data_IF_661169716370
#
_entry.id   IF_661169716370
#
_cell.length_a   1.000
_cell.length_b   1.000
_cell.length_c   1.000
_cell.angle_alpha   90.00
_cell.angle_beta   90.00
_cell.angle_gamma   90.00
#
_symmetry.space_group_name_H-M   'P 1'
#
loop_
_entity.id
_entity.type
_entity.pdbx_description
1 polymer ?
#
# COMPACT_ATOMS: atom_id res chain seq x y z
N UNK A 1 21.02 -4.74 1.83
CA UNK A 1 19.87 -4.82 1.76
C UNK A 1 19.41 -5.09 1.18
N UNK A 2 18.20 -5.87 1.41
CA UNK A 2 17.05 -6.29 0.45
C UNK A 2 16.19 -5.09 -0.22
N UNK A 3 16.18 -4.60 -1.11
CA UNK A 3 15.15 -3.14 -1.98
C UNK A 3 13.96 -3.99 -1.39
N UNK A 4 13.32 -4.64 -2.04
CA UNK A 4 11.72 -5.12 -1.95
C UNK A 4 11.01 -5.44 -0.31
N UNK A 5 12.30 -6.06 0.15
CA UNK A 5 11.97 -6.18 1.73
C UNK A 5 12.11 -4.55 2.50
N UNK A 6 12.70 -3.41 1.98
CA UNK A 6 12.64 -2.31 2.60
C UNK A 6 11.29 -1.72 2.21
N UNK A 7 10.84 -2.01 0.68
CA UNK A 7 9.65 -1.39 0.36
C UNK A 7 8.31 -2.26 1.29
N UNK A 8 8.30 -2.87 0.93
CA UNK A 8 7.43 -4.01 1.99
C UNK A 8 7.22 -3.64 3.87
N UNK A 9 8.05 -2.96 4.42
CA UNK A 9 8.58 -2.82 5.45
C UNK A 9 7.98 -1.18 5.71
N UNK A 10 8.40 -0.42 4.95
CA UNK A 10 7.59 0.85 4.66
C UNK A 10 6.58 0.83 4.80
N UNK A 11 5.93 0.25 3.75
CA UNK A 11 4.20 -0.12 3.33
C UNK A 11 3.17 -1.00 4.69
N UNK A 12 4.30 -1.88 5.62
CA UNK A 12 4.13 -2.20 6.86
C UNK A 12 4.11 -1.14 8.10
N UNK A 13 4.58 -0.74 8.43
CA UNK A 13 5.10 0.70 8.80
C UNK A 13 3.88 1.86 9.31
N UNK A 14 3.67 2.33 7.76
CA UNK A 14 2.92 3.53 7.32
C UNK A 14 1.49 2.45 8.16
N UNK A 15 1.19 1.31 7.60
CA UNK A 15 -0.34 0.65 8.39
C UNK A 15 -0.33 0.54 9.39
N UNK A 16 0.74 0.30 10.37
CA UNK A 16 1.13 0.07 11.67
C UNK A 16 0.84 1.40 12.27
N UNK A 17 0.75 2.48 11.42
CA UNK A 17 1.23 3.59 12.54
C UNK A 17 -0.22 4.51 12.65
N UNK A 18 -0.67 4.25 10.80
CA UNK A 18 -1.91 4.77 10.44
C UNK A 18 -3.07 3.49 9.92
N UNK A 19 -3.74 2.42 10.85
CA UNK A 19 -4.11 1.78 10.68
C UNK A 19 -5.45 2.36 9.98
N UNK A 20 -6.31 2.09 9.07
CA UNK A 20 -7.09 2.70 8.04
C UNK A 20 -8.44 2.02 8.93
N UNK A 21 -8.97 2.61 9.48
CA UNK A 21 -10.02 1.67 9.68
C UNK A 21 -11.60 2.30 9.04
N UNK A 22 -10.98 0.44 8.23
CA UNK A 22 -12.06 0.41 7.23
C UNK A 22 -13.34 -0.33 7.95
N UNK A 23 -13.97 1.01 7.98
CA UNK A 23 -15.57 0.18 8.47
C UNK A 23 -16.19 -0.12 7.30
N UNK A 24 -16.77 -1.36 7.20
CA UNK A 24 -17.13 -1.68 5.98
C UNK A 24 -18.70 -1.12 6.08
N UNK A 25 -19.54 -0.57 5.48
CA UNK A 25 -20.69 -0.20 5.49
C UNK A 25 -21.31 -0.72 4.33
N UNK A 26 -22.10 -1.98 4.97
CA UNK A 26 -23.00 -2.80 3.63
C UNK A 26 -23.64 -1.67 2.90
N UNK A 27 -23.25 -1.92 1.53
CA UNK A 27 -24.35 -0.82 0.48
C UNK A 27 -25.91 -1.39 1.16
N UNK A 28 -26.87 -0.10 0.47
CA UNK A 28 -27.65 -0.02 1.19
C UNK A 28 -28.88 -0.64 -0.22
N UNK A 29 -28.20 -1.04 -1.33
CA UNK A 29 -28.92 -1.34 -1.82
C UNK A 29 -29.04 -3.26 -1.71
N UNK A 30 -30.49 -3.84 -1.27
CA UNK A 30 -30.14 -4.92 -1.00
C UNK A 30 -29.74 -6.17 -1.80
N UNK A 31 -29.53 -7.69 -0.48
CA UNK A 31 -29.99 -8.63 -1.45
C UNK A 31 -31.53 -8.34 -1.77
N UNK A 32 -31.52 -8.70 -3.05
CA UNK A 32 -32.95 -9.21 -3.90
C UNK A 32 -32.79 -10.79 -4.27
N UNK A 33 -32.89 -11.59 -3.76
CA UNK A 33 -33.07 -12.96 -4.39
C UNK A 33 -34.45 -12.84 -4.68
N UNK A 34 -34.17 -13.82 -5.96
CA UNK A 34 -35.67 -14.44 -6.16
C UNK A 34 -36.92 -13.50 -6.33
N UNK A 35 -36.74 -13.57 -8.37
CA UNK A 35 -37.75 -13.60 -9.09
C UNK A 35 -37.69 -13.12 -10.51
N UNK A 36 -37.25 -13.37 -11.73
CA UNK A 36 -37.47 -13.33 -13.04
C UNK A 36 -36.38 -12.89 -13.45
N UNK A 37 -35.78 -13.87 -14.73
CA UNK A 37 -35.62 -13.48 -16.04
C UNK A 37 -34.55 -12.31 -16.30
N UNK A 38 -33.19 -13.01 -16.60
CA UNK A 38 -32.47 -13.03 -18.24
C UNK A 38 -31.76 -11.17 -17.91
N UNK A 39 -30.70 -11.39 -18.19
CA UNK A 39 -29.68 -10.98 -19.34
C UNK A 39 -29.33 -9.64 -18.75
N UNK A 40 -28.05 -9.77 -18.12
CA UNK A 40 -26.49 -9.05 -18.56
C UNK A 40 -25.75 -9.38 -17.28
N UNK A 41 -24.58 -10.21 -17.62
CA UNK A 41 -23.14 -9.79 -16.97
C UNK A 41 -22.61 -9.66 -18.54
N UNK A 42 -22.14 -9.10 -18.43
CA UNK A 42 -20.60 -8.83 -18.28
C UNK A 42 -20.14 -7.27 -17.62
N UNK A 43 -19.58 -6.91 -16.31
CA UNK A 43 -18.28 -6.33 -16.19
C UNK A 43 -18.77 -5.17 -15.44
N UNK A 44 -19.22 -5.22 -14.15
CA UNK A 44 -18.30 -4.14 -13.37
C UNK A 44 -17.36 -4.74 -12.98
N UNK A 45 -16.25 -4.51 -13.72
CA UNK A 45 -14.86 -4.54 -12.80
C UNK A 45 -14.54 -3.81 -11.53
N UNK A 46 -14.87 -3.97 -10.75
CA UNK A 46 -14.86 -3.19 -9.52
C UNK A 46 -13.35 -2.86 -10.05
N UNK A 47 -12.87 -1.67 -10.26
CA UNK A 47 -11.26 -1.14 -10.74
C UNK A 47 -10.50 -0.82 -9.62
N UNK A 48 -9.71 -1.97 -9.39
CA UNK A 48 -8.55 -1.36 -8.69
C UNK A 48 -8.06 -0.77 -7.62
N UNK A 49 -8.37 0.12 -6.78
CA UNK A 49 -7.90 0.50 -5.15
C UNK A 49 -8.39 -0.40 -4.11
N UNK A 50 -9.31 -1.15 -4.09
CA UNK A 50 -9.59 -1.97 -3.18
C UNK A 50 -8.65 -3.57 -3.10
N UNK A 51 -8.63 -4.02 -4.27
CA UNK A 51 -7.92 -5.18 -4.49
C UNK A 51 -6.20 -4.77 -3.66
N UNK A 52 -5.85 -4.00 -4.26
CA UNK A 52 -4.28 -3.49 -4.27
C UNK A 52 -4.17 -2.82 -2.71
N UNK A 53 -4.99 -2.62 -2.19
CA UNK A 53 -5.03 -1.82 -0.52
C UNK A 53 -5.49 -3.11 0.35
N UNK A 54 -6.19 -4.11 -0.22
CA UNK A 54 -6.36 -5.42 0.65
C UNK A 54 -5.37 -5.95 0.38
N UNK A 55 -4.81 -6.32 -0.44
CA UNK A 55 -3.41 -7.39 -0.94
C UNK A 55 -2.33 -6.69 -0.25
N UNK A 56 -2.01 -5.04 -0.56
CA UNK A 56 -1.06 -4.66 0.85
C UNK A 56 -1.28 -5.02 2.50
N UNK A 57 -2.34 -4.96 2.54
CA UNK A 57 -3.05 -5.33 4.21
C UNK A 57 -2.96 -6.64 4.61
N UNK A 58 -2.89 -7.70 3.39
CA UNK A 58 -2.29 -9.10 3.87
C UNK A 58 -0.97 -9.16 3.76
N UNK A 59 -0.09 -8.38 2.38
CA UNK A 59 1.27 -8.80 3.46
C UNK A 59 1.64 -7.91 4.09
N UNK A 60 1.12 -6.70 5.03
CA UNK A 60 1.54 -5.85 6.15
C UNK A 60 1.16 -6.88 7.03
N UNK A 61 0.10 -7.92 7.25
CA UNK A 61 -0.28 -8.80 8.07
C UNK A 61 0.73 -9.93 8.31
N UNK A 62 1.21 -10.68 6.93
CA UNK A 62 1.94 -11.53 6.83
C UNK A 62 3.78 -10.49 7.37
N UNK A 63 3.52 -9.97 7.05
CA UNK A 63 5.13 -9.33 8.08
C UNK A 63 4.90 -9.00 9.32
N UNK A 64 3.39 -8.43 10.19
CA UNK A 64 3.45 -8.56 11.10
C UNK A 64 3.51 -9.99 11.96
N UNK A 65 3.11 -11.22 11.54
CA UNK A 65 2.93 -12.12 11.63
C UNK A 65 4.86 -12.55 11.90
N UNK A 66 5.26 -12.46 10.97
CA UNK A 66 6.65 -13.02 10.55
C UNK A 66 7.29 -12.06 11.74
N UNK A 67 7.30 -10.93 12.11
CA UNK A 67 8.45 -10.08 12.93
C UNK A 67 7.68 -10.97 14.37
N UNK A 68 6.17 -11.12 14.66
CA UNK A 68 6.10 -12.13 15.98
C UNK A 68 6.76 -13.26 16.10
N UNK A 69 6.70 -13.87 14.96
CA UNK A 69 6.83 -15.74 14.74
C UNK A 69 8.98 -15.29 14.91
N UNK A 70 9.61 -14.39 14.68
CA UNK A 70 10.98 -14.34 14.76
C UNK A 70 11.13 -13.84 16.30
N UNK A 71 10.55 -13.07 16.98
CA UNK A 71 10.02 -12.35 18.68
C UNK A 71 9.95 -14.20 19.25
N UNK A 72 8.96 -15.20 19.01
CA UNK A 72 9.05 -16.28 19.83
C UNK A 72 10.63 -17.00 20.02
N UNK A 73 10.65 -17.76 21.40
CA UNK A 73 11.75 -18.32 21.83
C UNK A 73 11.98 -19.77 20.85
N UNK A 74 13.71 -20.08 21.06
CA UNK A 74 13.74 -21.52 20.48
C UNK A 74 13.15 -22.44 20.66
N UNK A 75 12.89 -23.50 19.92
CA UNK A 75 13.44 -23.52 18.57
C UNK A 75 11.77 -22.55 17.54
N UNK A 76 11.14 -22.41 17.88
CA UNK A 76 10.11 -22.05 16.77
C UNK A 76 10.55 -20.25 16.02
N UNK A 77 11.30 -19.48 16.87
CA UNK A 77 12.04 -17.99 16.66
C UNK A 77 13.38 -17.92 17.32
N UNK A 78 13.98 -16.24 17.31
CA UNK A 78 15.23 -16.26 17.39
C UNK A 78 15.07 -15.16 18.70
N UNK A 79 14.04 -15.93 19.55
CA UNK A 79 14.31 -15.46 21.16
C UNK A 79 14.04 -13.77 21.29
N UNK A 80 15.18 -13.67 22.45
CA UNK A 80 16.01 -12.35 22.85
C UNK A 80 16.65 -11.46 21.38
N UNK A 81 17.46 -12.24 20.63
CA UNK A 81 17.15 -11.29 19.27
C UNK A 81 16.51 -11.19 18.56
N UNK A 82 15.51 -11.95 18.26
CA UNK A 82 14.71 -11.66 17.83
C UNK A 82 13.00 -10.56 17.70
N UNK A 83 13.04 -9.82 19.29
CA UNK A 83 12.30 -9.48 19.55
C UNK A 83 13.47 -8.06 19.37
N UNK A 84 14.86 -8.14 19.27
CA UNK A 84 15.40 -7.16 19.33
C UNK A 84 15.24 -6.40 17.94
N UNK A 85 14.89 -7.34 16.99
CA UNK A 85 14.57 -6.78 15.47
C UNK A 85 13.45 -6.63 15.28
N UNK A 86 12.45 -6.76 16.40
CA UNK A 86 11.15 -6.54 16.09
C UNK A 86 10.96 -4.83 16.23
N UNK A 87 11.81 -4.85 17.80
CA UNK A 87 11.95 -3.22 18.11
C UNK A 87 13.15 -2.41 17.47
N UNK A 88 13.77 -2.97 16.60
CA UNK A 88 14.54 -2.06 15.21
C UNK A 88 13.19 -2.21 14.27
N UNK A 89 11.91 -2.49 14.38
CA UNK A 89 11.56 -2.98 12.98
C UNK A 89 10.55 -1.79 12.89
N UNK A 90 10.12 -1.48 14.55
CA UNK A 90 8.83 -0.41 14.83
C UNK A 90 10.08 0.77 14.82
N UNK A 91 11.54 0.98 15.42
CA UNK A 91 11.82 2.57 15.61
C UNK A 91 12.21 3.02 14.33
N UNK A 92 12.05 1.57 12.55
CA UNK A 92 12.80 2.48 11.19
C UNK A 92 11.52 2.84 10.73
N UNK A 93 10.77 1.54 10.75
CA UNK A 93 9.28 2.31 9.96
C UNK A 93 8.20 2.29 10.60
N UNK A 94 7.80 2.38 11.72
CA UNK A 94 7.01 2.73 12.39
C UNK A 94 6.95 4.31 12.60
N UNK A 95 7.08 5.16 12.01
CA UNK A 95 7.95 6.84 12.04
C UNK A 95 6.16 7.44 11.52
N UNK A 96 5.94 8.57 12.27
CA UNK A 96 4.81 9.41 11.57
C UNK A 96 5.71 10.41 10.05
N UNK A 97 6.71 10.36 11.15
CA UNK A 97 7.53 11.83 10.18
C UNK A 97 9.08 10.81 9.84
N UNK A 98 9.47 11.12 8.58
CA UNK A 98 11.22 10.86 8.48
C UNK A 98 12.44 11.10 9.78
N UNK A 99 12.87 10.24 10.25
CA UNK A 99 14.18 10.39 11.00
C UNK A 99 15.20 9.83 10.80
N UNK A 100 16.12 10.75 10.90
CA UNK A 100 17.56 10.67 10.41
C UNK A 100 18.33 9.41 11.12
N UNK A 101 19.14 8.71 10.14
CA UNK A 101 19.53 7.15 11.02
C UNK A 101 20.53 7.62 12.14
N UNK A 102 21.31 8.54 12.21
CA UNK A 102 22.08 8.98 13.80
C UNK A 102 20.96 9.03 14.88
N UNK A 103 19.79 9.33 14.85
CA UNK A 103 18.45 9.54 15.85
C UNK A 103 17.90 8.29 16.05
N UNK A 104 17.68 7.36 14.95
CA UNK A 104 17.35 6.01 15.34
C UNK A 104 18.03 4.88 16.29
N UNK A 105 19.56 5.34 15.41
CA UNK A 105 20.65 4.06 16.00
C UNK A 105 20.54 4.90 17.37
N UNK A 106 20.30 6.12 17.71
CA UNK A 106 20.95 7.03 19.02
C UNK A 106 19.81 6.46 20.20
N UNK A 107 18.36 6.00 19.46
CA UNK A 107 17.21 5.80 20.39
C UNK A 107 17.67 3.56 20.83
N UNK A 108 18.18 3.20 20.04
CA UNK A 108 18.41 1.94 20.23
C UNK A 108 19.88 1.73 20.92
N UNK A 109 20.68 2.42 21.32
CA UNK A 109 21.90 2.76 22.05
C UNK A 109 22.85 2.20 21.41
N UNK A 110 22.62 1.71 19.87
CA UNK A 110 23.70 1.24 19.14
C UNK A 110 24.23 2.41 18.55
N UNK A 111 25.84 2.35 17.32
CA UNK A 111 26.42 2.98 16.63
C UNK A 111 25.79 2.88 15.33
N UNK A 112 25.81 3.98 14.42
CA UNK A 112 25.18 3.81 13.37
C UNK A 112 25.87 2.64 11.79
N UNK A 113 27.10 1.94 12.22
CA UNK A 113 27.42 1.07 11.81
C UNK A 113 26.79 -0.43 11.89
N UNK A 114 26.54 -0.16 13.53
CA UNK A 114 25.84 -1.67 14.12
C UNK A 114 24.20 -1.45 13.70
N UNK A 115 23.53 -0.23 14.06
CA UNK A 115 22.31 -0.26 12.92
C UNK A 115 22.02 -0.46 11.89
N UNK A 116 23.28 -0.04 10.82
CA UNK A 116 22.62 -0.74 9.76
C UNK A 116 22.86 -2.14 9.19
N UNK A 117 24.18 -2.58 10.32
CA UNK A 117 23.88 -4.67 9.95
C UNK A 117 23.15 -5.10 10.54
N UNK A 118 22.34 -4.12 11.41
CA UNK A 118 20.94 -5.24 12.15
C UNK A 118 19.85 -5.09 11.22
N UNK A 119 19.95 -3.69 10.57
CA UNK A 119 18.68 -3.48 9.17
C UNK A 119 19.32 -4.79 8.24
N UNK A 120 20.05 -5.07 7.78
CA UNK A 120 20.50 -5.76 7.06
C UNK A 120 19.96 -7.30 7.46
N UNK A 121 20.86 -7.76 8.50
CA UNK A 121 20.11 -9.09 9.23
C UNK A 121 18.35 -8.82 9.35
N UNK A 122 17.90 -8.12 9.30
CA UNK A 122 16.18 -7.98 9.90
C UNK A 122 15.61 -8.45 8.39
N UNK A 123 16.57 -7.87 7.34
CA UNK A 123 15.67 -7.90 5.85
C UNK A 123 16.43 -9.76 5.13
N UNK A 124 17.32 -10.07 5.82
CA UNK A 124 17.62 -11.61 5.38
C UNK A 124 16.77 -12.37 6.24
N UNK A 125 16.87 -12.44 7.68
CA UNK A 125 15.53 -13.22 8.30
C UNK A 125 14.05 -13.11 7.78
N UNK A 126 13.86 -12.30 7.76
CA UNK A 126 12.29 -11.86 7.13
C UNK A 126 12.23 -12.60 5.49
N UNK A 127 13.47 -12.21 5.13
CA UNK A 127 13.42 -13.17 3.79
C UNK A 127 13.34 -14.54 3.60
N UNK A 128 13.57 -15.45 4.60
CA UNK A 128 13.57 -16.49 4.77
C UNK A 128 12.35 -17.05 5.57
N UNK A 129 11.64 -16.38 6.30
CA UNK A 129 10.56 -16.34 6.93
C UNK A 129 8.94 -16.02 5.89
N UNK A 130 9.58 -15.12 5.03
CA UNK A 130 8.62 -14.55 3.62
C UNK A 130 9.00 -14.72 2.36
N UNK A 131 9.60 -16.07 1.67
CA UNK A 131 9.48 -16.98 0.78
C UNK A 131 8.51 -16.30 -0.18
N UNK A 132 7.26 -16.24 -0.32
CA UNK A 132 6.31 -16.44 -0.85
C UNK A 132 5.55 -14.74 -1.21
N UNK A 133 6.07 -14.03 -0.13
CA UNK A 133 5.43 -12.64 0.16
C UNK A 133 7.02 -11.63 -0.96
N UNK A 134 8.29 -11.97 -0.73
CA UNK A 134 9.79 -11.52 -1.27
C UNK A 134 9.31 -11.67 -3.17
N UNK A 135 8.77 -12.92 -3.23
CA UNK A 135 8.60 -13.28 -4.72
C UNK A 135 7.20 -12.22 -5.31
N UNK A 136 6.25 -12.14 -4.90
CA UNK A 136 4.87 -11.93 -4.82
C UNK A 136 5.18 -10.17 -5.33
N UNK A 137 5.89 -9.59 -4.24
CA UNK A 137 6.11 -7.76 -4.16
C UNK A 137 7.37 -7.56 -5.35
N UNK A 138 8.22 -8.77 -5.89
CA UNK A 138 9.15 -8.85 -6.74
C UNK A 138 7.97 -8.68 -8.08
N UNK A 139 7.08 -9.36 -8.31
CA UNK A 139 5.93 -9.15 -8.98
C UNK A 139 5.20 -7.86 -9.60
N UNK A 140 4.82 -7.22 -8.22
CA UNK A 140 4.40 -6.09 -8.01
C UNK A 140 4.88 -5.11 -8.30
N UNK A 141 6.63 -5.19 -7.70
CA UNK A 141 7.05 -3.93 -8.38
C UNK A 141 7.90 -4.18 -9.74
N UNK A 142 7.56 -4.82 -10.26
CA UNK A 142 7.56 -4.85 -11.90
C UNK A 142 6.53 -4.52 -12.83
N UNK A 143 5.44 -4.68 -12.31
CA UNK A 143 4.04 -4.26 -12.54
C UNK A 143 3.60 -2.60 -12.51
N UNK A 144 4.40 -2.12 -11.23
CA UNK A 144 4.65 -0.49 -10.43
C UNK A 144 4.14 0.58 -11.99
N UNK A 145 5.09 0.40 -12.31
CA UNK A 145 5.73 1.46 -14.11
C UNK A 145 4.29 1.54 -14.74
N UNK A 146 3.68 0.46 -15.21
CA UNK A 146 2.54 0.37 -15.86
C UNK A 146 0.97 0.56 -15.11
N UNK A 147 0.82 0.31 -13.99
CA UNK A 147 0.24 1.13 -12.99
C UNK A 147 0.55 2.43 -12.90
N UNK A 148 1.66 3.05 -13.01
CA UNK A 148 1.18 4.74 -12.88
C UNK A 148 1.29 5.63 -14.38
N UNK A 149 1.43 4.64 -14.90
CA UNK A 149 1.36 5.14 -16.60
C UNK A 149 0.01 5.43 -17.17
N UNK A 150 -0.82 4.15 -16.17
CA UNK A 150 -2.38 4.19 -16.21
C UNK A 150 -2.97 5.28 -15.63
N UNK A 151 -2.99 5.62 -14.71
CA UNK A 151 -3.64 6.53 -13.51
C UNK A 151 -2.84 7.44 -14.33
N UNK A 152 -1.65 8.33 -14.44
CA UNK A 152 -1.39 9.39 -15.55
C UNK A 152 -2.25 9.36 -16.80
N UNK A 153 -2.47 8.82 -17.41
CA UNK A 153 -3.15 8.70 -18.69
C UNK A 153 -4.46 8.89 -18.33
N UNK A 154 -5.08 8.06 -17.19
CA UNK A 154 -6.73 8.87 -16.89
C UNK A 154 -6.29 10.13 -16.45
N UNK A 155 -5.54 10.94 -15.94
CA UNK A 155 -5.79 11.94 -14.86
C UNK A 155 -5.77 12.97 -16.63
N UNK A 156 -4.84 12.65 -17.45
CA UNK A 156 -4.47 13.62 -18.47
C UNK A 156 -6.16 13.29 -19.47
N UNK A 157 -6.53 12.17 -19.76
CA UNK A 157 -7.49 12.19 -20.18
C UNK A 157 -8.94 13.09 -19.66
N UNK A 158 -9.48 13.28 -17.96
CA UNK A 158 -10.26 13.81 -17.60
C UNK A 158 -9.89 15.31 -17.72
N UNK A 159 -8.29 15.80 -17.61
CA UNK A 159 -8.31 17.10 -17.97
C UNK A 159 -8.44 18.01 -19.60
N UNK A 160 -8.56 16.66 -20.29
CA UNK A 160 -9.01 16.84 -21.64
C UNK A 160 -10.46 17.35 -21.58
N UNK A 161 -11.26 15.93 -20.92
CA UNK A 161 -12.51 16.45 -21.45
C UNK A 161 -13.09 17.61 -20.03
N UNK A 162 -12.50 17.78 -19.47
CA UNK A 162 -12.96 18.90 -18.45
C UNK A 162 -12.58 20.54 -19.35
N UNK A 163 -11.73 20.23 -20.01
CA UNK A 163 -10.82 21.71 -21.04
C UNK A 163 -12.25 21.35 -22.18
N UNK A 164 -12.36 20.67 -22.70
CA UNK A 164 -13.70 20.44 -23.85
C UNK A 164 -15.17 20.96 -23.35
N UNK A 165 -15.83 20.66 -22.10
CA UNK A 165 -17.15 20.96 -21.38
C UNK A 165 -16.49 22.38 -21.32
N UNK A 166 -15.59 23.10 -21.02
CA UNK A 166 -15.41 24.53 -20.76
C UNK A 166 -15.74 25.56 -21.93
N UNK A 167 -15.08 24.66 -23.01
CA UNK A 167 -15.19 25.19 -24.53
C UNK A 167 -16.79 24.94 -24.96
N UNK A 168 -17.31 24.09 -24.82
CA UNK A 168 -19.04 23.49 -25.02
C UNK A 168 -19.37 24.58 -24.04
N UNK A 169 -19.74 25.17 -22.95
CA UNK A 169 -20.37 26.13 -22.35
C UNK A 169 -20.05 27.28 -22.58
N UNK A 170 -18.70 27.80 -23.33
CA UNK A 170 -18.16 28.97 -23.48
C UNK A 170 -19.13 29.38 -24.98
N UNK A 171 -18.93 28.46 -25.77
CA UNK A 171 -20.07 28.50 -27.28
C UNK A 171 -21.29 28.90 -27.25
N UNK A 172 -21.56 28.03 -25.96
CA UNK A 172 -23.15 27.56 -25.65
C UNK A 172 -23.46 29.59 -25.22
N UNK A 173 -22.81 29.86 -24.51
CA UNK A 173 -22.90 31.29 -24.08
C UNK A 173 -22.78 32.22 -25.07
N UNK A 174 -21.62 32.44 -25.71
CA UNK A 174 -21.72 33.05 -27.13
C UNK A 174 -22.54 33.20 -27.55
N UNK A 175 -23.30 31.92 -28.13
CA UNK A 175 -25.03 31.36 -28.61
C UNK A 175 -25.95 32.38 -27.65
N UNK A 176 -26.17 32.23 -26.73
CA UNK A 176 -27.25 32.84 -26.43
C UNK A 176 -27.45 34.48 -26.03
N UNK A 177 -26.32 35.12 -26.08
CA UNK A 177 -26.21 36.40 -25.91
C UNK A 177 -25.74 36.87 -27.68
N UNK A 178 -25.98 36.35 -28.64
CA UNK A 178 -26.33 36.72 -29.63
C UNK A 178 -27.55 36.84 -30.49
N UNK A 179 -28.76 36.20 -29.68
CA UNK A 179 -29.53 36.34 -30.40
C UNK A 179 -30.69 37.31 -29.63
N UNK A 180 -30.02 38.24 -28.73
CA UNK A 180 -30.65 39.23 -27.79
C UNK A 180 -30.07 40.59 -28.30
N UNK A 181 -30.15 41.05 -29.27
CA UNK A 181 -29.29 42.17 -29.59
C UNK A 181 -29.86 42.44 -31.28
#
# INVERSE_FOLDING_TARGET
MIKAMEVLLCAWGREAVNPAVEVSIPSPLGRMDDEGGAVRAPGSRCLSTVECWVAMSRAAQAVDKALHDLALDAPAGLGVVGRTMVQLAHVRYCQERPVPVAQQAHRLGVSVRTYRTRVDALHVELARVLPGVAVALRKAEQQLPATVARVERGRQAVKVSRAEQRELDRRVAQWLFKDAS
#
